data_IF_361840083706
#
_entry.id   IF_361840083706
#
_cell.length_a   1.000
_cell.length_b   1.000
_cell.length_c   1.000
_cell.angle_alpha   90.00
_cell.angle_beta   90.00
_cell.angle_gamma   90.00
#
_symmetry.space_group_name_H-M   'P 1'
#
loop_
_entity.id
_entity.type
_entity.pdbx_description
1 polymer ?
#
# COMPACT_ATOMS: atom_id res chain seq x y z
N UNK A 1 2.26 -26.29 15.47
CA UNK A 1 3.24 -26.39 16.21
C UNK A 1 4.06 -25.23 15.58
N UNK A 2 3.48 -24.13 15.26
CA UNK A 2 4.52 -22.82 14.91
C UNK A 2 4.33 -21.49 16.60
N UNK A 3 5.05 -21.61 16.68
CA UNK A 3 5.07 -21.26 18.08
C UNK A 3 4.82 -19.65 17.60
N UNK A 4 3.76 -18.96 18.97
CA UNK A 4 3.43 -17.62 18.51
C UNK A 4 4.53 -16.75 19.42
N UNK A 5 5.29 -16.08 18.45
CA UNK A 5 6.02 -15.32 18.58
C UNK A 5 5.46 -14.08 19.34
N UNK A 6 5.10 -14.08 20.34
CA UNK A 6 4.36 -12.77 21.32
C UNK A 6 6.14 -12.12 21.48
N UNK A 7 5.96 -10.94 20.78
CA UNK A 7 6.90 -10.67 21.24
C UNK A 7 6.64 -9.11 22.20
N UNK A 8 7.02 -9.41 23.45
CA UNK A 8 7.07 -9.08 24.95
C UNK A 8 7.98 -7.83 24.69
N UNK A 9 7.76 -7.00 23.86
CA UNK A 9 8.29 -5.45 23.92
C UNK A 9 6.90 -4.46 24.67
N UNK A 10 7.28 -4.39 25.76
CA UNK A 10 6.97 -3.16 26.93
C UNK A 10 6.50 -2.26 25.86
N UNK A 11 5.08 -1.75 25.97
CA UNK A 11 4.69 -0.35 25.72
C UNK A 11 3.06 -0.25 25.98
N UNK A 12 3.30 0.23 27.26
CA UNK A 12 1.67 0.56 27.74
C UNK A 12 0.90 0.79 26.68
N UNK A 13 -0.23 0.36 26.16
CA UNK A 13 -0.73 0.63 25.11
C UNK A 13 -1.31 1.45 25.35
N UNK A 14 -1.57 2.54 24.61
CA UNK A 14 -2.28 3.82 24.03
C UNK A 14 -3.70 3.34 24.57
N UNK A 15 -4.07 4.54 25.44
CA UNK A 15 -5.83 4.72 25.70
C UNK A 15 -6.28 4.65 24.39
N UNK A 16 -7.50 4.75 24.03
CA UNK A 16 -8.29 4.76 22.43
C UNK A 16 -8.08 5.79 21.59
N UNK A 17 -7.84 7.26 22.02
CA UNK A 17 -7.65 8.71 21.86
C UNK A 17 -6.00 8.48 21.04
N UNK A 18 -5.03 8.23 21.73
CA UNK A 18 -3.57 7.77 21.56
C UNK A 18 -3.31 6.64 20.52
N UNK A 19 -4.03 5.94 20.22
CA UNK A 19 -4.11 5.38 19.03
C UNK A 19 -4.47 6.18 17.69
N UNK A 20 -5.60 6.49 18.25
CA UNK A 20 -5.97 7.31 16.99
C UNK A 20 -5.14 8.30 16.23
N UNK A 21 -4.67 8.98 17.01
CA UNK A 21 -3.48 10.23 17.25
C UNK A 21 -2.55 9.81 16.24
N UNK A 22 -2.18 8.35 17.20
CA UNK A 22 -1.01 7.44 15.91
C UNK A 22 -1.22 7.31 14.56
N UNK A 23 -2.50 6.91 14.20
CA UNK A 23 -2.84 6.24 13.07
C UNK A 23 -3.09 8.00 12.34
N UNK A 24 -3.37 8.47 12.56
CA UNK A 24 -3.70 9.98 11.80
C UNK A 24 -2.34 10.45 11.08
N UNK A 25 -1.64 10.61 12.63
CA UNK A 25 -0.01 11.17 12.48
C UNK A 25 0.84 9.86 11.37
N UNK A 26 1.39 8.86 11.33
CA UNK A 26 1.63 7.79 10.28
C UNK A 26 0.95 7.84 9.32
N UNK A 27 -0.82 8.08 8.58
CA UNK A 27 -1.26 8.16 7.63
C UNK A 27 -0.81 9.37 6.68
N UNK A 28 -0.88 10.55 7.95
CA UNK A 28 0.04 11.79 7.03
C UNK A 28 0.97 11.61 6.53
N UNK A 29 1.85 10.80 8.05
CA UNK A 29 3.38 10.89 7.18
C UNK A 29 3.97 10.22 6.12
N UNK A 30 2.35 8.73 5.60
CA UNK A 30 2.87 8.22 4.89
C UNK A 30 2.49 9.35 3.24
N UNK A 31 1.06 9.57 3.49
CA UNK A 31 0.90 10.59 2.23
C UNK A 31 2.23 11.31 1.80
N UNK A 32 2.34 12.31 2.77
CA UNK A 32 3.79 12.95 2.83
C UNK A 32 4.84 12.38 1.77
N UNK A 33 5.63 11.22 2.02
CA UNK A 33 6.55 10.29 1.54
C UNK A 33 5.89 10.02 0.22
N UNK A 34 4.86 9.67 -0.21
CA UNK A 34 4.51 9.58 -1.37
C UNK A 34 4.30 10.33 -2.39
N UNK A 35 4.08 11.78 -2.07
CA UNK A 35 4.21 12.68 -2.90
C UNK A 35 5.80 13.23 -2.95
N UNK A 36 6.33 13.18 -1.70
CA UNK A 36 8.08 13.38 -2.25
C UNK A 36 8.38 12.95 -2.92
N UNK A 37 8.12 11.31 -2.84
CA UNK A 37 8.62 9.97 -3.91
C UNK A 37 8.38 10.18 -5.32
N UNK A 38 7.22 10.37 -5.60
CA UNK A 38 6.44 10.34 -6.75
C UNK A 38 6.59 12.02 -7.68
N UNK A 39 7.59 12.73 -6.95
CA UNK A 39 7.90 14.16 -6.91
C UNK A 39 9.50 13.81 -7.65
N UNK A 40 10.18 13.29 -7.15
CA UNK A 40 11.47 12.42 -7.85
C UNK A 40 12.00 12.49 -9.23
N UNK A 41 10.99 11.50 -9.73
CA UNK A 41 10.98 11.19 -11.45
C UNK A 41 10.79 12.47 -12.19
N UNK A 42 10.24 13.69 -11.36
CA UNK A 42 9.98 15.08 -12.37
C UNK A 42 11.44 15.83 -12.74
N UNK A 43 12.17 15.47 -11.33
CA UNK A 43 13.82 16.21 -11.36
C UNK A 43 15.13 15.53 -11.69
N UNK A 44 14.72 13.97 -11.31
CA UNK A 44 15.70 13.27 -11.89
C UNK A 44 15.16 12.13 -12.99
N UNK A 45 15.70 11.79 -13.89
CA UNK A 45 15.77 10.99 -14.53
C UNK A 45 16.28 9.80 -13.94
N UNK A 46 15.63 9.04 -13.86
CA UNK A 46 15.83 7.26 -13.38
C UNK A 46 15.78 6.13 -14.43
N UNK A 47 16.73 5.72 -14.73
CA UNK A 47 16.89 4.82 -15.67
C UNK A 47 15.88 3.09 -15.45
N UNK A 48 14.97 3.27 -16.59
CA UNK A 48 13.69 2.25 -16.87
C UNK A 48 14.31 0.70 -15.58
N UNK A 49 15.34 0.16 -16.15
CA UNK A 49 16.06 -1.11 -14.78
C UNK A 49 16.14 -0.19 -14.23
N UNK A 50 16.58 0.43 -12.67
CA UNK A 50 16.22 0.64 -11.73
C UNK A 50 14.96 0.65 -11.31
N UNK A 51 13.89 1.38 -12.21
CA UNK A 51 12.39 1.57 -12.07
C UNK A 51 11.99 0.59 -11.60
N UNK A 52 11.88 -0.78 -12.12
CA UNK A 52 11.32 -1.70 -12.35
C UNK A 52 11.53 -2.58 -11.05
N UNK A 53 12.77 -2.47 -10.74
CA UNK A 53 13.43 -2.86 -9.23
C UNK A 53 12.94 -2.27 -7.94
N UNK A 54 12.80 -1.21 -7.85
CA UNK A 54 12.05 -0.21 -6.95
C UNK A 54 10.58 -0.93 -6.78
N UNK A 55 9.98 -0.25 -7.90
CA UNK A 55 8.49 -1.21 -8.08
C UNK A 55 8.62 -2.99 -7.08
N UNK A 56 9.53 -3.39 -7.51
CA UNK A 56 9.33 -4.43 -7.29
C UNK A 56 9.65 -5.15 -5.81
N UNK A 57 10.51 -4.05 -5.62
CA UNK A 57 10.78 -4.19 -4.12
C UNK A 57 9.14 -3.36 -3.09
N UNK A 58 8.81 -2.25 -4.02
CA UNK A 58 8.05 -1.59 -3.50
C UNK A 58 6.30 -3.03 -3.07
N UNK A 59 6.33 -3.82 -4.32
CA UNK A 59 5.15 -4.18 -3.99
C UNK A 59 5.74 -5.78 -3.36
N UNK A 60 6.60 -6.26 -3.48
CA UNK A 60 7.43 -6.96 -2.00
C UNK A 60 6.98 -6.72 -0.37
N UNK A 61 7.09 -5.62 -0.37
CA UNK A 61 7.06 -5.11 1.16
C UNK A 61 5.71 -4.89 1.45
N UNK A 62 4.58 -3.95 0.54
CA UNK A 62 2.92 -4.50 0.47
C UNK A 62 2.76 -5.59 0.93
N UNK A 63 3.18 -6.22 -0.11
CA UNK A 63 2.44 -7.93 -0.34
C UNK A 63 3.08 -8.72 1.12
N UNK A 64 3.73 -8.53 1.54
CA UNK A 64 4.82 -8.64 2.43
C UNK A 64 3.94 -8.50 4.11
N UNK A 65 3.98 -7.18 3.99
CA UNK A 65 2.82 -7.06 5.48
C UNK A 65 1.44 -7.38 5.40
N UNK A 66 1.01 -7.53 4.62
CA UNK A 66 -0.57 -8.33 4.03
C UNK A 66 -0.60 -9.30 4.39
N UNK A 67 0.35 -10.47 3.76
CA UNK A 67 -0.22 -11.94 4.32
C UNK A 67 0.31 -12.01 5.23
N UNK A 68 1.59 -11.49 6.04
CA UNK A 68 1.73 -12.00 7.62
C UNK A 68 1.53 -11.36 8.38
N UNK A 69 0.96 -10.00 8.67
CA UNK A 69 0.46 -9.10 8.94
C UNK A 69 -1.04 -9.54 9.54
N UNK A 70 -2.14 -8.65 8.30
CA UNK A 70 -3.21 -8.70 7.67
C UNK A 70 -4.05 -10.04 7.81
N UNK A 71 -3.38 -11.04 6.47
CA UNK A 71 -3.80 -12.28 6.90
C UNK A 71 -3.57 -13.10 7.96
N UNK A 72 -2.34 -12.72 8.14
CA UNK A 72 -2.14 -14.05 9.76
C UNK A 72 -3.14 -13.73 10.83
N UNK A 73 -3.55 -12.69 11.00
CA UNK A 73 -4.23 -12.00 12.15
C UNK A 73 -5.72 -11.76 12.30
N UNK A 74 -6.27 -12.67 10.74
CA UNK A 74 -7.97 -12.26 10.71
C UNK A 74 -8.43 -13.95 10.76
N UNK A 75 -9.70 -14.17 10.53
CA UNK A 75 -9.75 -15.24 10.92
C UNK A 75 -9.97 -16.11 9.47
N UNK A 76 -10.06 -17.39 9.41
CA UNK A 76 -10.37 -17.76 8.33
C UNK A 76 -11.50 -18.25 7.41
N UNK A 77 -12.48 -18.28 8.01
CA UNK A 77 -14.30 -17.82 7.49
C UNK A 77 -14.60 -16.56 6.69
N UNK A 78 -14.39 -17.06 5.27
CA UNK A 78 -14.65 -15.90 4.10
C UNK A 78 -13.88 -14.85 3.46
N UNK A 79 -12.80 -15.23 4.72
CA UNK A 79 -11.43 -14.09 4.61
C UNK A 79 -11.00 -14.17 2.62
N UNK A 80 -10.96 -15.64 2.21
CA UNK A 80 -10.35 -16.18 0.94
C UNK A 80 -11.10 -15.51 0.06
N UNK A 81 -12.51 -15.08 0.25
CA UNK A 81 -13.62 -14.74 -0.69
C UNK A 81 -13.72 -12.82 -0.49
N UNK A 82 -13.54 -12.40 0.71
CA UNK A 82 -12.95 -11.11 0.30
C UNK A 82 -11.71 -10.79 -0.19
N UNK A 83 -10.71 -11.28 -0.20
CA UNK A 83 -9.74 -10.99 -0.75
C UNK A 83 -9.40 -11.21 -2.51
N UNK A 84 -10.15 -12.54 -2.48
CA UNK A 84 -10.88 -12.47 -4.20
C UNK A 84 -11.59 -11.52 -4.82
N UNK A 85 -12.33 -10.92 -4.23
CA UNK A 85 -13.22 -10.08 -4.25
C UNK A 85 -12.12 -8.58 -4.45
N UNK A 86 -11.46 -8.42 -3.83
CA UNK A 86 -10.39 -7.14 -3.64
C UNK A 86 -9.96 -7.37 -4.91
N UNK A 87 -8.92 -8.56 -5.08
CA UNK A 87 -8.05 -8.24 -6.03
C UNK A 87 -9.01 -8.30 -7.18
N UNK A 88 -10.45 -9.29 -7.58
CA UNK A 88 -10.94 -9.07 -8.65
C UNK A 88 -10.94 -7.82 -8.91
N UNK A 89 -11.57 -7.19 -8.13
CA UNK A 89 -12.01 -5.50 -8.68
C UNK A 89 -10.41 -4.48 -9.25
N UNK A 90 -9.43 -4.75 -8.36
CA UNK A 90 -8.60 -4.23 -8.78
C UNK A 90 -8.31 -4.54 -9.86
N UNK A 91 -8.10 -5.62 -10.52
CA UNK A 91 -7.63 -6.72 -11.74
C UNK A 91 -8.76 -5.78 -12.89
N UNK A 92 -9.82 -5.42 -12.82
CA UNK A 92 -10.75 -5.04 -13.16
C UNK A 92 -10.57 -4.06 -13.42
N UNK A 93 -10.16 -3.04 -12.59
CA UNK A 93 -9.89 -1.68 -12.30
C UNK A 93 -8.85 -1.26 -13.73
N UNK A 94 -7.55 -1.82 -12.97
CA UNK A 94 -6.30 -1.98 -13.79
C UNK A 94 -6.48 -2.31 -15.44
N UNK A 95 -7.58 -3.22 -15.61
CA UNK A 95 -7.69 -3.71 -16.91
C UNK A 95 -8.48 -2.55 -18.10
N UNK A 96 -9.36 -1.63 -17.59
CA UNK A 96 -10.14 -0.72 -17.98
C UNK A 96 -9.07 0.25 -18.15
N UNK A 97 -8.39 0.67 -17.07
CA UNK A 97 -7.37 1.62 -17.79
C UNK A 97 -6.31 1.54 -18.26
N UNK A 98 -6.21 0.69 -18.37
CA UNK A 98 -5.23 0.03 -19.55
C UNK A 98 -5.90 0.43 -21.00
N UNK A 99 -7.01 -0.38 -21.10
CA UNK A 99 -7.91 -0.03 -22.14
C UNK A 99 -8.13 0.94 -23.00
N UNK A 100 -8.60 2.18 -21.90
CA UNK A 100 -8.62 3.80 -22.25
C UNK A 100 -7.15 4.18 -22.30
N UNK A 101 -6.34 3.65 -22.20
CA UNK A 101 -4.85 4.02 -22.11
C UNK A 101 -4.38 3.98 -23.39
N UNK A 102 -4.39 3.04 -24.07
CA UNK A 102 -3.70 2.69 -25.54
C UNK A 102 -5.27 2.18 -26.13
N UNK A 103 -5.66 2.19 -27.09
CA UNK A 103 -6.80 2.07 -27.84
C UNK A 103 -6.35 1.60 -29.20
N UNK A 104 -5.28 2.21 -29.39
CA UNK A 104 -5.31 1.43 -31.08
C UNK A 104 -3.50 1.26 -31.31
N UNK A 105 -2.38 0.16 -30.53
CA UNK A 105 -1.91 -0.48 -31.46
C UNK A 105 -0.15 0.34 -31.18
N UNK A 106 -0.38 1.53 -31.26
CA UNK A 106 1.13 2.07 -31.56
C UNK A 106 1.33 3.15 -30.64
N UNK A 107 1.46 2.41 -29.31
CA UNK A 107 1.81 3.51 -27.94
C UNK A 107 3.55 3.16 -28.30
N UNK A 108 3.92 4.20 -29.13
CA UNK A 108 5.28 4.94 -29.42
C UNK A 108 5.58 5.96 -27.80
N UNK A 109 6.44 4.99 -26.64
CA UNK A 109 7.29 5.23 -26.48
C UNK A 109 7.53 6.27 -25.82
N UNK A 110 6.73 7.24 -25.63
CA UNK A 110 6.91 8.19 -24.02
C UNK A 110 5.26 8.58 -23.29
N UNK A 111 5.13 8.17 -22.46
CA UNK A 111 3.95 7.95 -21.77
C UNK A 111 4.48 9.50 -20.99
N UNK A 112 3.78 10.43 -21.01
CA UNK A 112 3.93 11.68 -20.14
C UNK A 112 2.82 10.71 -18.91
N UNK A 113 2.91 11.22 -17.54
CA UNK A 113 1.99 11.08 -16.80
C UNK A 113 0.59 12.10 -17.46
N UNK A 114 -0.28 10.87 -17.34
CA UNK A 114 -1.78 11.38 -17.90
C UNK A 114 -2.37 11.71 -16.31
N UNK A 115 -3.84 12.28 -16.74
CA UNK A 115 -5.01 12.43 -15.31
C UNK A 115 -5.60 11.12 -14.90
N UNK A 116 -5.47 9.52 -15.79
CA UNK A 116 -5.11 8.45 -15.31
C UNK A 116 -4.18 7.97 -14.34
N UNK A 117 -2.74 8.28 -14.12
CA UNK A 117 -1.85 8.28 -13.53
C UNK A 117 -1.90 8.98 -12.21
N UNK A 118 -2.43 10.03 -12.57
CA UNK A 118 -2.69 11.15 -11.69
C UNK A 118 -3.75 10.37 -10.32
N UNK A 119 -5.16 10.02 -11.08
CA UNK A 119 -6.13 9.30 -10.10
C UNK A 119 -5.57 8.06 -9.84
N UNK A 120 -4.85 7.54 -10.64
CA UNK A 120 -4.02 6.18 -10.15
C UNK A 120 -3.58 6.28 -8.97
N UNK A 121 -2.29 7.35 -8.44
CA UNK A 121 -1.74 7.88 -7.36
C UNK A 121 -2.70 7.97 -6.31
N UNK A 122 -3.63 8.94 -6.14
CA UNK A 122 -4.63 9.39 -5.17
C UNK A 122 -5.24 8.26 -4.81
N UNK A 123 -5.64 7.14 -5.88
CA UNK A 123 -6.52 6.48 -4.83
C UNK A 123 -6.05 5.38 -4.35
N UNK A 124 -4.22 5.21 -4.70
CA UNK A 124 -3.44 4.55 -3.81
C UNK A 124 -3.02 4.63 -2.42
N UNK A 125 -3.08 6.49 -2.07
CA UNK A 125 -2.50 6.75 -1.28
C UNK A 125 -4.05 6.75 -0.01
N UNK A 126 -5.35 6.95 -0.38
CA UNK A 126 -6.34 6.51 0.14
C UNK A 126 -6.87 4.72 0.50
N UNK A 127 -6.26 4.13 -0.25
CA UNK A 127 -6.21 3.03 -0.01
C UNK A 127 -4.93 2.35 1.31
N UNK A 128 -3.51 3.37 0.92
CA UNK A 128 -2.99 2.92 2.05
C UNK A 128 -3.16 3.37 3.09
N UNK A 129 -3.98 4.57 3.34
CA UNK A 129 -4.75 5.18 4.41
C UNK A 129 -5.88 4.62 4.92
N UNK A 130 -6.37 4.01 4.08
CA UNK A 130 -7.40 2.62 5.07
C UNK A 130 -6.46 1.52 5.16
N UNK A 131 -5.57 1.02 5.18
CA UNK A 131 -4.77 0.17 5.33
C UNK A 131 -4.38 0.12 6.97
N UNK A 132 -3.59 1.08 7.09
CA UNK A 132 -3.15 2.06 8.48
C UNK A 132 -4.23 1.82 8.84
N UNK A 133 -5.12 2.37 9.20
CA UNK A 133 -6.71 2.81 9.95
C UNK A 133 -6.83 1.16 10.72
N UNK A 134 -7.24 0.56 9.42
CA UNK A 134 -7.32 -1.14 9.93
C UNK A 134 -6.57 -2.03 10.46
N UNK A 135 -5.20 -1.78 9.79
CA UNK A 135 -4.17 -2.30 10.45
C UNK A 135 -4.20 -1.88 12.31
N UNK A 136 -4.31 -0.78 12.34
CA UNK A 136 -4.22 0.18 14.18
C UNK A 136 -5.42 -0.43 14.65
N UNK A 137 -7.14 -0.73 13.77
CA UNK A 137 -7.97 -1.87 14.37
C UNK A 137 -7.66 -2.87 14.78
N UNK A 138 -6.77 -3.69 13.96
CA UNK A 138 -6.70 -4.91 14.26
C UNK A 138 -5.69 -5.28 15.46
N UNK A 139 -4.29 -4.43 15.72
CA UNK A 139 -3.30 -4.52 16.38
C UNK A 139 -2.49 -2.79 16.42
N UNK A 140 -2.34 -2.87 17.52
CA UNK A 140 -1.21 -1.02 17.46
C UNK A 140 0.01 -1.73 16.64
N UNK A 141 0.82 -3.09 16.60
CA UNK A 141 1.92 -3.31 16.67
C UNK A 141 1.44 -3.23 14.83
N UNK A 142 0.40 -4.12 14.78
CA UNK A 142 -0.06 -4.33 13.32
C UNK A 142 -0.08 -2.56 12.37
N UNK A 143 -1.09 -1.86 12.85
CA UNK A 143 -1.00 -0.64 12.06
C UNK A 143 0.60 -0.30 12.23
N UNK A 144 1.50 -0.25 13.28
CA UNK A 144 2.72 0.30 13.04
C UNK A 144 3.57 0.05 12.03
N UNK A 145 3.79 -1.80 11.52
CA UNK A 145 4.01 -2.45 10.26
C UNK A 145 3.34 -1.59 8.99
N UNK A 146 2.60 -2.00 8.82
CA UNK A 146 1.52 -1.82 7.59
C UNK A 146 2.07 0.03 7.66
N UNK A 147 2.23 1.08 8.48
CA UNK A 147 2.70 2.01 8.23
C UNK A 147 4.10 2.42 7.73
N UNK A 148 4.74 1.74 8.38
CA UNK A 148 5.84 1.82 8.02
C UNK A 148 6.05 0.88 6.72
N UNK A 149 5.69 -0.23 6.07
CA UNK A 149 5.69 -0.45 5.06
C UNK A 149 5.35 0.55 3.62
N UNK A 150 3.91 1.03 4.51
CA UNK A 150 3.80 2.25 3.37
C UNK A 150 4.73 3.62 3.71
N UNK A 151 5.51 3.39 4.44
CA UNK A 151 6.44 5.20 4.18
C UNK A 151 7.99 4.38 2.76
N UNK A 152 7.92 3.35 3.06
CA UNK A 152 8.82 2.92 2.33
C UNK A 152 9.19 2.24 0.74
N UNK A 153 8.01 1.45 0.23
CA UNK A 153 7.30 1.82 -0.88
C UNK A 153 7.52 2.65 -1.90
#
# INVERSE_FOLDING_TARGET
MLCSIRISGGGVPPEGVEMELMAIALGFAAGLSDLLSGSIPLFFKVGERRERYVIGFAAGCILGVFFFEMLGQVGTEGTAMYVALGFFFFYLLSKLVMLHSCPHGECGRKHKAGWVTVVGMASDNIIDGIGIGVGYAISPLTGLLISVAVIIH
#
